data_IF_006150110202
#
_entry.id   IF_006150110202
#
_cell.length_a   1.000
_cell.length_b   1.000
_cell.length_c   1.000
_cell.angle_alpha   90.00
_cell.angle_beta   90.00
_cell.angle_gamma   90.00
#
_symmetry.space_group_name_H-M   'P 1'
#
loop_
_entity.id
_entity.type
_entity.pdbx_description
1 polymer ?
#
# COMPACT_ATOMS: atom_id res chain seq x y z
N UNK A 1 15.46 -9.80 -4.22
CA UNK A 1 15.20 -8.93 -5.11
C UNK A 1 13.72 -9.29 -5.71
N UNK A 2 12.87 -9.86 -5.40
CA UNK A 2 11.54 -10.55 -5.70
C UNK A 2 10.67 -9.72 -4.67
N UNK A 3 11.21 -10.05 -3.76
CA UNK A 3 10.83 -10.05 -2.27
C UNK A 3 10.56 -8.50 -1.60
N UNK A 4 11.82 -7.52 -2.29
CA UNK A 4 11.84 -6.46 -2.22
C UNK A 4 11.53 -5.49 -2.89
N UNK A 5 11.30 -6.28 -4.18
CA UNK A 5 9.86 -5.53 -5.30
C UNK A 5 8.32 -5.62 -4.49
N UNK A 6 8.21 -6.38 -4.02
CA UNK A 6 7.50 -7.08 -3.65
C UNK A 6 6.49 -5.98 -2.46
N UNK A 7 7.71 -6.31 -1.40
CA UNK A 7 7.23 -5.18 -0.40
C UNK A 7 7.36 -3.54 -0.66
N UNK A 8 8.35 -3.17 -1.31
CA UNK A 8 7.91 -1.88 -2.43
C UNK A 8 6.88 -1.43 -2.94
N UNK A 9 6.18 -2.65 -3.54
CA UNK A 9 5.09 -2.56 -4.20
C UNK A 9 3.83 -2.07 -2.76
N UNK A 10 3.75 -2.94 -1.93
CA UNK A 10 3.03 -3.11 -0.28
C UNK A 10 3.41 -1.75 0.22
N UNK A 11 4.72 -1.26 0.08
CA UNK A 11 5.12 0.52 0.57
C UNK A 11 4.15 1.45 0.20
N UNK A 12 4.30 1.26 -1.11
CA UNK A 12 3.77 2.32 -1.95
C UNK A 12 2.11 2.94 -1.77
N UNK A 13 1.82 1.46 -2.34
CA UNK A 13 0.26 1.35 -2.03
C UNK A 13 -0.12 1.99 -0.50
N UNK A 14 0.23 1.02 0.33
CA UNK A 14 -0.68 1.62 1.87
C UNK A 14 -0.40 2.85 2.35
N UNK A 15 0.61 3.16 1.96
CA UNK A 15 1.14 4.83 2.13
C UNK A 15 0.68 5.76 1.24
N UNK A 16 -0.26 5.61 -0.36
CA UNK A 16 0.08 6.18 -1.19
C UNK A 16 -0.76 7.41 -1.12
N UNK A 17 -1.99 7.52 -0.26
CA UNK A 17 -2.08 9.07 -0.22
C UNK A 17 -1.30 9.82 0.51
N UNK A 18 -0.40 9.78 1.59
CA UNK A 18 0.39 10.77 2.07
C UNK A 18 1.61 11.01 0.68
N UNK A 19 2.09 9.34 0.11
CA UNK A 19 2.85 10.07 -0.43
C UNK A 19 2.66 10.58 -2.35
N UNK A 20 1.52 10.87 -2.45
CA UNK A 20 1.07 11.41 -3.46
C UNK A 20 0.68 13.24 -2.78
N UNK A 21 0.22 13.77 -1.64
CA UNK A 21 -0.02 14.57 -1.02
C UNK A 21 0.77 15.81 -0.18
N UNK A 22 2.28 15.02 0.26
CA UNK A 22 2.91 15.44 0.95
C UNK A 22 4.54 15.67 0.83
N UNK A 23 5.06 16.85 0.63
CA UNK A 23 6.62 16.70 0.58
C UNK A 23 7.41 15.63 0.77
N UNK A 24 8.37 15.82 -0.22
CA UNK A 24 9.45 14.53 0.18
C UNK A 24 10.06 14.37 1.67
N UNK A 25 9.83 15.13 2.57
CA UNK A 25 10.45 14.83 4.21
C UNK A 25 9.76 13.88 5.19
N UNK A 26 8.43 13.90 4.83
CA UNK A 26 7.63 12.80 5.28
C UNK A 26 7.66 11.22 4.78
N UNK A 27 8.26 11.14 4.12
CA UNK A 27 8.57 9.85 3.84
C UNK A 27 8.69 8.82 4.56
N UNK A 28 9.42 9.40 5.66
CA UNK A 28 10.50 9.16 6.69
C UNK A 28 9.13 8.55 7.71
N UNK A 29 8.22 9.23 7.36
CA UNK A 29 6.94 8.34 8.62
C UNK A 29 6.25 7.16 7.94
N UNK A 30 5.89 6.97 6.43
CA UNK A 30 5.88 5.78 6.01
C UNK A 30 6.87 4.93 6.37
N UNK A 31 7.95 4.97 6.29
CA UNK A 31 8.64 4.15 6.88
C UNK A 31 9.12 3.56 7.99
N UNK A 32 8.56 4.76 8.63
CA UNK A 32 8.50 3.99 10.62
C UNK A 32 7.49 3.89 10.59
N UNK A 33 6.31 4.11 9.80
CA UNK A 33 4.65 3.28 10.33
C UNK A 33 4.59 2.04 9.27
N UNK A 34 5.70 1.68 8.82
CA UNK A 34 5.62 0.36 7.83
C UNK A 34 6.20 -0.83 8.87
N UNK A 35 5.16 -2.26 8.58
CA UNK A 35 5.26 -3.57 9.17
C UNK A 35 7.06 -3.54 9.71
N UNK A 36 7.15 -3.89 11.27
CA UNK A 36 8.25 -4.35 11.44
C UNK A 36 9.34 -5.44 10.77
N UNK A 37 8.93 -6.86 10.17
CA UNK A 37 9.64 -7.02 8.99
C UNK A 37 9.35 -6.86 7.71
N UNK A 38 9.11 -5.83 7.15
CA UNK A 38 8.81 -4.96 5.61
C UNK A 38 10.52 -5.05 5.15
N UNK A 39 10.84 -5.59 4.45
CA UNK A 39 12.01 -5.76 3.89
C UNK A 39 12.37 -4.03 3.26
N UNK A 40 12.13 -2.79 3.11
CA UNK A 40 12.00 -1.93 3.09
C UNK A 40 12.63 -1.04 4.38
N UNK A 41 11.53 -1.33 5.48
CA UNK A 41 11.79 -0.60 6.58
C UNK A 41 13.12 -1.03 7.18
N UNK A 42 13.85 -2.18 6.95
CA UNK A 42 14.87 -2.85 7.43
C UNK A 42 15.88 -1.94 6.81
N UNK A 43 15.75 -1.96 5.55
CA UNK A 43 17.09 -1.38 5.21
C UNK A 43 17.00 -0.02 4.92
N UNK A 44 16.21 0.69 5.08
CA UNK A 44 16.06 2.43 5.23
C UNK A 44 15.56 2.68 6.51
N UNK A 45 15.75 2.16 7.56
CA UNK A 45 14.92 2.66 8.90
C UNK A 45 16.41 3.49 9.42
N UNK A 46 17.84 3.25 9.28
CA UNK A 46 18.90 3.91 9.52
C UNK A 46 18.70 5.46 9.04
N UNK A 47 18.34 5.69 8.06
CA UNK A 47 18.28 6.34 7.28
C UNK A 47 17.30 7.39 7.89
N UNK A 48 16.02 7.45 8.74
CA UNK A 48 15.31 8.55 9.31
C UNK A 48 16.08 9.13 10.37
N UNK A 49 15.24 10.36 10.31
CA UNK A 49 15.68 11.54 11.39
C UNK A 49 16.18 11.13 12.82
N UNK A 50 17.32 11.53 13.90
CA UNK A 50 17.67 10.98 14.89
C UNK A 50 16.99 11.39 15.99
N UNK A 51 15.68 12.66 15.79
CA UNK A 51 14.98 12.36 17.18
C UNK A 51 14.10 11.46 17.06
N UNK A 52 13.77 10.20 15.91
CA UNK A 52 12.95 9.19 16.07
C UNK A 52 14.00 8.21 16.90
N UNK A 53 14.25 8.21 17.99
CA UNK A 53 14.80 7.49 18.94
C UNK A 53 14.29 5.97 18.78
N UNK A 54 13.01 5.92 19.25
CA UNK A 54 12.08 4.72 19.64
C UNK A 54 11.43 4.81 18.32
N UNK A 55 11.14 3.55 17.01
CA UNK A 55 10.17 3.64 16.07
C UNK A 55 8.62 3.09 17.01
N UNK A 56 7.32 3.46 16.29
CA UNK A 56 6.36 3.07 16.83
C UNK A 56 5.95 1.20 16.65
N UNK A 57 5.17 1.08 17.71
CA UNK A 57 4.71 -0.52 17.49
C UNK A 57 3.67 -1.15 16.06
N UNK A 58 4.61 -1.35 15.44
CA UNK A 58 3.55 -1.82 13.76
C UNK A 58 3.49 -3.34 14.20
N UNK A 59 2.26 -3.44 13.04
CA UNK A 59 2.55 -4.88 12.81
C UNK A 59 3.66 -5.70 12.45
N UNK A 60 4.27 -6.97 12.51
CA UNK A 60 5.14 -7.60 11.70
C UNK A 60 5.19 -7.71 10.73
N UNK A 61 3.89 -8.00 9.71
CA UNK A 61 3.76 -8.72 8.44
C UNK A 61 3.04 -7.16 8.15
N UNK A 62 2.92 -7.24 6.65
CA UNK A 62 1.95 -6.69 5.95
C UNK A 62 0.98 -7.34 5.76
N UNK A 63 -0.73 -6.83 6.01
CA UNK A 63 -1.89 -7.36 6.03
C UNK A 63 -1.53 -8.27 4.34
N UNK A 64 -1.47 -9.40 4.08
CA UNK A 64 -1.21 -9.88 3.12
C UNK A 64 -2.74 -10.11 2.16
N UNK A 65 -3.51 -9.74 3.06
CA UNK A 65 -5.29 -9.58 2.72
C UNK A 65 -5.70 -8.81 1.86
N UNK A 66 -4.35 -7.37 1.28
CA UNK A 66 -4.46 -6.54 0.45
C UNK A 66 -3.87 -6.99 -0.87
N UNK A 67 -4.84 -7.77 -1.78
CA UNK A 67 -4.58 -7.64 -3.13
C UNK A 67 -5.18 -6.02 -3.72
N UNK A 68 -4.46 -5.43 -3.85
CA UNK A 68 -4.33 -4.09 -4.08
C UNK A 68 -4.63 -4.14 -5.90
N UNK A 69 -6.04 -3.81 -6.42
CA UNK A 69 -6.37 -3.50 -7.34
C UNK A 69 -6.40 -2.10 -7.45
N UNK A 70 -5.42 -1.91 -8.60
CA UNK A 70 -5.21 -0.96 -9.28
C UNK A 70 -5.97 -0.57 -10.70
N UNK A 71 -6.03 0.58 -11.39
CA UNK A 71 -6.77 0.94 -12.47
C UNK A 71 -7.29 1.89 -12.70
N UNK A 72 -8.34 2.15 -11.38
CA UNK A 72 -9.34 3.10 -11.36
C UNK A 72 -8.45 4.81 -11.38
N UNK A 73 -8.82 5.83 -11.82
CA UNK A 73 -7.94 7.24 -11.93
C UNK A 73 -9.09 7.95 -10.92
N UNK A 74 -10.38 7.76 -10.30
CA UNK A 74 -11.31 8.22 -9.31
C UNK A 74 -11.46 6.94 -8.25
N UNK A 75 -12.35 7.37 -7.20
CA UNK A 75 -12.97 7.03 -6.36
C UNK A 75 -13.85 6.18 -6.98
N UNK A 76 -13.41 4.54 -6.34
CA UNK A 76 -14.45 3.30 -6.49
C UNK A 76 -15.95 3.70 -5.72
N UNK A 77 -16.76 3.61 -6.66
CA UNK A 77 -18.44 4.09 -6.24
C UNK A 77 -18.97 2.77 -5.75
N UNK A 78 -18.55 1.62 -6.38
CA UNK A 78 -19.57 0.03 -6.67
C UNK A 78 -18.48 -1.03 -6.73
N UNK A 79 -19.02 -1.92 -6.26
CA UNK A 79 -17.95 -3.51 -5.85
C UNK A 79 -19.42 -4.44 -6.32
N UNK A 80 -18.82 -5.22 -7.09
CA UNK A 80 -19.63 -6.74 -6.84
C UNK A 80 -19.13 -7.86 -7.36
N UNK A 81 -19.27 -8.76 -6.54
CA UNK A 81 -18.83 -9.75 -6.85
C UNK A 81 -19.58 -11.16 -7.45
N UNK A 82 -18.54 -11.87 -8.49
CA UNK A 82 -19.54 -12.83 -9.46
C UNK A 82 -20.35 -14.09 -8.71
N UNK A 83 -21.19 -14.67 -9.07
CA UNK A 83 -21.62 -15.74 -7.87
C UNK A 83 -20.99 -16.61 -7.51
N UNK A 84 -20.07 -16.92 -8.82
CA UNK A 84 -18.84 -18.09 -7.97
C UNK A 84 -17.21 -17.84 -8.02
N UNK A 85 -17.46 -16.23 -7.75
CA UNK A 85 -16.22 -15.73 -6.96
C UNK A 85 -14.67 -15.71 -7.58
N UNK A 86 -15.02 -15.70 -8.79
CA UNK A 86 -13.76 -15.94 -9.82
C UNK A 86 -13.22 -14.53 -10.47
N UNK A 87 -14.88 -13.58 -10.31
CA UNK A 87 -14.54 -12.47 -10.75
C UNK A 87 -15.40 -11.22 -10.14
N UNK A 88 -14.13 -10.21 -9.70
CA UNK A 88 -14.78 -8.66 -8.88
C UNK A 88 -14.78 -7.68 -10.41
N UNK A 89 -16.46 -7.19 -10.44
CA UNK A 89 -16.53 -6.10 -10.91
C UNK A 89 -16.37 -4.59 -10.17
N UNK A 90 -15.74 -3.77 -10.19
CA UNK A 90 -15.37 -2.37 -9.96
C UNK A 90 -15.83 -1.45 -10.85
N UNK A 91 -16.58 -0.38 -10.05
CA UNK A 91 -17.08 1.02 -11.28
C UNK A 91 -16.60 1.72 -10.00
N UNK A 92 -16.28 3.06 -11.16
CA UNK A 92 -15.42 4.27 -10.49
C UNK A 92 -16.46 5.74 -11.45
N UNK A 93 -16.14 6.91 -10.55
CA UNK A 93 -16.33 8.52 -10.70
C UNK A 93 -15.60 8.56 -11.99
N UNK A 94 -14.20 7.83 -12.53
CA UNK A 94 -14.06 7.77 -13.94
C UNK A 94 -14.69 7.42 -15.03
N UNK A 95 -15.70 7.22 -14.78
CA UNK A 95 -16.56 6.84 -15.69
C UNK A 95 -16.50 5.15 -16.77
N UNK A 96 -15.34 4.44 -15.70
CA UNK A 96 -15.44 2.99 -16.29
C UNK A 96 -15.54 1.89 -15.07
N UNK A 97 -15.93 1.09 -15.76
CA UNK A 97 -16.45 -0.50 -14.69
C UNK A 97 -14.92 -1.20 -15.21
N UNK A 98 -14.58 -2.08 -14.23
CA UNK A 98 -13.08 -3.33 -14.38
C UNK A 98 -13.66 -4.27 -13.70
N UNK A 99 -12.84 -5.37 -14.49
CA UNK A 99 -13.23 -6.92 -14.11
C UNK A 99 -11.76 -7.37 -13.67
N UNK A 100 -11.62 -7.85 -12.29
CA UNK A 100 -10.67 -8.02 -11.91
C UNK A 100 -10.39 -10.12 -11.43
N UNK A 101 -9.45 -10.51 -12.17
CA UNK A 101 -9.60 -12.23 -11.67
C UNK A 101 -8.99 -12.57 -10.51
N UNK A 102 -9.74 -13.01 -9.84
CA UNK A 102 -9.26 -13.42 -8.39
C UNK A 102 -8.62 -14.68 -8.56
#
# INVERSE_FOLDING_TARGET
LLTMVHDAKLFVLSHRSAIESVPLQIYCSALVYSPSKSVIRCQFLDQKPVWIEKPPVTQEVWDLALQVLEGHSKWVTAVAFSPDDQILATASYNHTVRFWNL
#
